data_IF_858001871647
#
_entry.id   IF_858001871647
#
_cell.length_a   1.000
_cell.length_b   1.000
_cell.length_c   1.000
_cell.angle_alpha   90.00
_cell.angle_beta   90.00
_cell.angle_gamma   90.00
#
_symmetry.space_group_name_H-M   'P 1'
#
loop_
_entity.id
_entity.type
_entity.pdbx_description
1 polymer ?
#
# COMPACT_ATOMS: atom_id res chain seq x y z
N UNK A 1 -18.49 -2.85 26.81
CA UNK A 1 -18.48 -2.70 26.00
C UNK A 1 -17.04 -1.91 25.60
N UNK A 2 -16.79 -2.46 24.26
CA UNK A 2 -15.30 -1.02 24.35
C UNK A 2 -15.02 0.19 24.03
N UNK A 3 -15.27 0.89 25.73
CA UNK A 3 -15.58 2.81 25.24
C UNK A 3 -14.59 2.89 24.83
N UNK A 4 -13.71 3.18 24.58
CA UNK A 4 -12.76 3.45 24.01
C UNK A 4 -12.37 3.42 22.38
N UNK A 5 -12.75 2.54 22.31
CA UNK A 5 -12.86 2.14 20.55
C UNK A 5 -14.46 2.81 20.14
N UNK A 6 -15.05 3.34 20.51
CA UNK A 6 -16.74 3.54 20.57
C UNK A 6 -15.80 5.00 20.36
N UNK A 7 -14.90 5.85 21.53
CA UNK A 7 -14.71 7.33 21.19
C UNK A 7 -13.95 7.52 19.92
N UNK A 8 -13.05 6.53 19.77
CA UNK A 8 -12.11 6.49 18.60
C UNK A 8 -12.86 6.56 17.35
N UNK A 9 -14.32 5.49 17.14
CA UNK A 9 -14.98 5.52 15.70
C UNK A 9 -15.84 6.89 15.88
N UNK A 10 -16.65 7.93 17.13
CA UNK A 10 -16.98 8.96 17.29
C UNK A 10 -16.40 10.24 16.22
N UNK A 11 -15.02 9.69 16.75
CA UNK A 11 -14.21 11.35 16.29
C UNK A 11 -13.82 10.62 15.18
N UNK A 12 -13.24 9.68 14.59
CA UNK A 12 -13.05 9.65 13.14
C UNK A 12 -14.36 9.63 12.13
N UNK A 13 -15.47 9.57 12.44
CA UNK A 13 -16.95 9.97 11.80
C UNK A 13 -16.67 11.61 12.19
N UNK A 14 -16.69 12.03 12.95
CA UNK A 14 -17.01 13.78 12.97
C UNK A 14 -15.77 14.15 11.96
N UNK A 15 -14.30 13.53 11.95
CA UNK A 15 -13.59 13.97 10.71
C UNK A 15 -14.01 13.60 9.52
N UNK A 16 -14.11 12.51 9.28
CA UNK A 16 -15.09 11.98 8.06
C UNK A 16 -16.28 13.11 7.28
N UNK A 17 -16.99 13.38 8.14
CA UNK A 17 -18.52 14.23 8.08
C UNK A 17 -17.72 15.75 7.40
N UNK A 18 -16.72 16.29 8.64
CA UNK A 18 -16.45 17.62 8.28
C UNK A 18 -15.23 17.44 6.95
N UNK A 19 -14.82 16.49 6.43
CA UNK A 19 -13.95 16.72 4.95
C UNK A 19 -14.72 16.59 4.31
N UNK A 20 -15.98 15.36 4.18
CA UNK A 20 -17.05 15.12 3.45
C UNK A 20 -16.63 13.75 2.56
N UNK A 21 -17.40 13.22 1.85
CA UNK A 21 -17.00 11.80 1.10
C UNK A 21 -16.11 12.15 -0.28
N UNK A 22 -17.01 12.96 -1.09
CA UNK A 22 -16.11 13.22 -2.22
C UNK A 22 -14.70 13.84 -2.09
N UNK A 23 -14.36 14.95 -1.24
CA UNK A 23 -13.32 15.59 -0.93
C UNK A 23 -12.07 14.43 -0.18
N UNK A 24 -12.31 13.49 0.56
CA UNK A 24 -11.29 12.27 0.73
C UNK A 24 -11.31 11.14 -0.50
N UNK A 25 -12.52 11.19 -0.93
CA UNK A 25 -11.84 10.00 -2.01
C UNK A 25 -11.14 10.81 -3.37
N UNK A 26 -11.47 12.32 -3.69
CA UNK A 26 -10.64 12.69 -4.39
C UNK A 26 -9.16 12.83 -4.24
N UNK A 27 -8.81 13.42 -2.63
CA UNK A 27 -7.71 13.01 -2.02
C UNK A 27 -6.97 11.66 -1.97
N UNK A 28 -7.48 10.51 -1.95
CA UNK A 28 -6.94 9.34 -1.81
C UNK A 28 -6.77 8.80 -3.44
N UNK A 29 -7.53 9.02 -3.96
CA UNK A 29 -7.89 8.76 -5.67
C UNK A 29 -6.25 9.57 -5.94
N UNK A 30 -5.77 10.79 -5.33
CA UNK A 30 -4.51 11.87 -6.26
C UNK A 30 -3.53 11.05 -5.52
N UNK A 31 -3.40 10.75 -4.41
CA UNK A 31 -2.28 9.95 -3.85
C UNK A 31 -1.76 8.89 -4.27
N UNK A 32 -2.95 7.91 -4.67
CA UNK A 32 -2.37 6.97 -5.15
C UNK A 32 -2.19 7.01 -6.83
N UNK A 33 -2.91 7.98 -7.04
CA UNK A 33 -2.64 7.44 -8.53
C UNK A 33 -0.61 8.22 -8.42
N UNK A 34 -0.20 9.50 -8.16
CA UNK A 34 0.93 9.56 -7.31
C UNK A 34 1.73 8.41 -7.17
N UNK A 35 1.35 7.64 -6.34
CA UNK A 35 2.07 6.49 -5.80
C UNK A 35 2.51 5.19 -6.96
N UNK A 36 1.01 4.87 -7.49
CA UNK A 36 1.42 4.41 -9.04
C UNK A 36 2.56 4.75 -10.33
N UNK A 37 2.17 5.82 -10.64
CA UNK A 37 3.31 6.84 -11.26
C UNK A 37 4.59 6.74 -10.93
N UNK A 38 4.63 6.85 -9.45
CA UNK A 38 6.18 6.76 -9.10
C UNK A 38 7.12 5.14 -8.92
N UNK A 39 5.96 4.28 -8.73
CA UNK A 39 5.98 2.64 -8.86
C UNK A 39 6.31 2.26 -9.73
N UNK A 40 5.47 2.87 -10.95
CA UNK A 40 6.38 2.36 -12.01
C UNK A 40 7.03 3.02 -13.19
N UNK A 41 7.66 4.20 -12.71
CA UNK A 41 8.70 4.65 -13.32
C UNK A 41 10.01 4.44 -12.55
N UNK A 42 9.94 3.73 -11.12
CA UNK A 42 10.95 2.90 -10.65
C UNK A 42 11.37 1.68 -11.15
N UNK A 43 10.09 1.32 -11.99
CA UNK A 43 10.23 -0.37 -12.59
C UNK A 43 9.52 -1.27 -11.75
N UNK A 44 8.87 -0.90 -10.63
CA UNK A 44 8.23 -2.00 -9.94
C UNK A 44 6.94 -2.46 -10.78
N UNK A 45 6.78 -4.03 -10.76
CA UNK A 45 5.06 -4.57 -10.87
C UNK A 45 4.50 -4.15 -9.74
N UNK A 46 3.41 -3.90 -10.17
CA UNK A 46 2.17 -3.64 -9.05
C UNK A 46 1.37 -5.25 -8.96
N UNK A 47 1.42 -5.69 -7.89
CA UNK A 47 0.47 -7.28 -7.58
C UNK A 47 -0.48 -7.24 -8.32
N UNK A 48 -1.53 -5.72 -7.39
CA UNK A 48 -2.94 -5.78 -8.42
C UNK A 48 -2.86 -4.51 -9.27
N UNK A 49 -3.50 -4.94 -10.33
CA UNK A 49 -3.48 -4.14 -11.75
C UNK A 49 -3.93 -2.71 -11.05
N UNK A 50 -3.70 -1.48 -11.50
CA UNK A 50 -4.12 -0.35 -11.19
C UNK A 50 -5.75 -0.47 -11.45
N UNK A 51 -5.91 -1.03 -13.03
CA UNK A 51 -7.57 -0.50 -13.25
C UNK A 51 -8.46 -1.36 -12.18
N UNK A 52 -8.21 -2.22 -11.83
CA UNK A 52 -9.62 -3.02 -10.93
C UNK A 52 -8.97 -2.88 -9.57
N UNK A 53 -7.67 -2.26 -9.02
CA UNK A 53 -7.37 -1.78 -7.76
C UNK A 53 -8.33 -0.67 -7.22
N UNK A 54 -9.51 -0.79 -6.85
CA UNK A 54 -10.28 0.10 -5.87
C UNK A 54 -9.52 -0.05 -3.96
N UNK A 55 -8.44 1.28 -3.94
CA UNK A 55 -8.23 1.10 -2.97
C UNK A 55 -7.06 2.25 -2.08
N UNK A 56 -6.84 1.52 -0.67
CA UNK A 56 -5.87 3.04 0.01
C UNK A 56 -4.47 2.55 -0.03
N UNK A 57 -3.77 1.40 -0.65
CA UNK A 57 -2.93 0.73 -0.36
C UNK A 57 -2.71 -0.20 -2.07
N UNK A 58 -1.17 0.61 -2.03
CA UNK A 58 -0.43 0.24 -3.71
C UNK A 58 0.66 -1.40 -3.04
N UNK A 59 0.60 -2.14 -3.51
CA UNK A 59 1.27 -3.35 -3.33
C UNK A 59 2.36 -3.43 -4.54
N UNK A 60 3.56 -3.50 -4.12
CA UNK A 60 4.60 -3.68 -5.43
C UNK A 60 5.15 -5.31 -5.18
N UNK A 61 5.33 -5.87 -6.06
CA UNK A 61 6.08 -7.05 -6.29
C UNK A 61 7.67 -6.77 -5.58
N UNK A 62 8.23 -7.62 -5.33
CA UNK A 62 9.94 -7.58 -5.21
C UNK A 62 10.37 -7.83 -6.17
N UNK A 63 12.22 -6.84 -6.78
CA UNK A 63 12.26 -6.66 -8.40
C UNK A 63 13.47 -8.41 -8.02
N UNK A 64 13.33 -9.17 -8.96
CA UNK A 64 14.22 -10.29 -9.43
C UNK A 64 15.29 -9.66 -9.62
N UNK A 65 16.07 -8.99 -8.56
CA UNK A 65 17.28 -8.73 -8.43
C UNK A 65 18.12 -9.07 -7.25
N UNK A 66 18.88 -10.12 -7.74
CA UNK A 66 19.66 -10.34 -6.37
C UNK A 66 20.43 -9.22 -5.57
N UNK A 67 20.57 -8.34 -5.88
CA UNK A 67 21.51 -6.94 -4.99
C UNK A 67 20.22 -6.37 -4.22
N UNK A 68 18.86 -6.78 -4.75
CA UNK A 68 17.52 -6.07 -4.05
C UNK A 68 17.68 -6.39 -2.68
N UNK A 69 17.04 -5.29 -1.69
CA UNK A 69 17.09 -5.85 -0.32
C UNK A 69 15.55 -5.10 0.07
N UNK A 70 14.97 -5.48 0.90
CA UNK A 70 13.75 -5.02 1.23
C UNK A 70 14.22 -4.17 2.56
N UNK A 71 14.97 -4.32 3.56
CA UNK A 71 16.00 -4.27 4.43
C UNK A 71 16.25 -2.66 4.61
N UNK A 72 17.22 -2.68 3.20
CA UNK A 72 17.76 -1.57 2.47
C UNK A 72 16.87 -0.47 1.82
N UNK A 73 15.52 -0.41 1.44
CA UNK A 73 14.36 0.06 0.92
C UNK A 73 14.28 0.58 2.63
N UNK A 74 13.73 0.12 3.49
CA UNK A 74 12.57 0.36 4.62
C UNK A 74 13.62 1.53 5.43
N UNK A 75 14.95 1.23 5.54
CA UNK A 75 15.93 1.90 6.24
C UNK A 75 15.95 3.42 5.50
N UNK A 76 16.15 3.28 4.35
CA UNK A 76 16.06 4.63 3.78
C UNK A 76 14.74 5.31 4.07
N UNK A 77 13.32 4.56 3.52
CA UNK A 77 12.34 5.02 3.66
C UNK A 77 11.91 5.64 5.20
N UNK A 78 12.64 4.78 6.07
CA UNK A 78 12.34 5.02 7.62
C UNK A 78 13.14 6.54 7.77
N UNK A 79 14.61 6.67 7.73
CA UNK A 79 15.12 7.58 8.08
C UNK A 79 14.54 8.85 6.92
N UNK A 80 13.58 9.40 6.25
CA UNK A 80 12.60 10.22 5.78
C UNK A 80 11.96 10.49 6.31
N UNK A 81 10.78 9.91 7.47
CA UNK A 81 10.21 9.61 8.00
C UNK A 81 8.56 8.55 7.55
N UNK A 82 9.23 7.82 6.65
CA UNK A 82 8.26 6.93 6.39
C UNK A 82 8.38 5.48 6.45
N UNK A 83 7.50 4.91 6.66
CA UNK A 83 7.29 3.42 7.18
C UNK A 83 6.68 2.53 5.99
N UNK A 84 7.21 1.59 5.92
CA UNK A 84 6.89 0.75 4.52
C UNK A 84 6.68 -0.89 5.19
N UNK A 85 6.35 -1.76 5.06
CA UNK A 85 5.95 -2.75 5.48
C UNK A 85 6.08 -4.03 4.71
N UNK A 86 6.62 -5.11 4.61
CA UNK A 86 6.67 -6.50 3.87
C UNK A 86 5.20 -7.01 3.91
N UNK A 87 5.48 -7.66 2.43
CA UNK A 87 3.93 -8.27 2.47
C UNK A 87 4.78 -9.92 3.31
N UNK A 88 3.18 -9.98 4.04
CA UNK A 88 3.10 -11.39 5.06
C UNK A 88 3.47 -12.41 4.73
N UNK A 89 3.37 -12.99 3.83
CA UNK A 89 3.97 -14.31 3.09
C UNK A 89 4.95 -14.45 1.86
N UNK A 90 5.93 -14.43 1.75
CA UNK A 90 6.99 -14.94 0.91
C UNK A 90 7.01 -15.82 0.50
N UNK A 91 6.40 -16.68 1.00
CA UNK A 91 6.25 -18.63 0.70
C UNK A 91 5.05 -18.86 -0.61
N UNK A 92 3.56 -18.17 0.23
CA UNK A 92 2.56 -17.91 -0.91
C UNK A 92 2.83 -17.47 -2.43
N UNK A 93 3.99 -16.55 -2.52
CA UNK A 93 3.99 -16.24 -3.71
C UNK A 93 4.97 -17.00 -4.91
N UNK A 94 5.99 -17.86 -3.95
CA UNK A 94 6.75 -18.91 -4.73
C UNK A 94 5.74 -19.69 -5.31
N UNK A 95 4.90 -20.09 -4.33
CA UNK A 95 3.79 -21.40 -4.49
C UNK A 95 3.13 -20.87 -6.16
N UNK A 96 2.60 -19.50 -5.79
CA UNK A 96 1.68 -19.08 -6.69
C UNK A 96 2.69 -19.17 -8.09
N UNK A 97 3.79 -18.69 -8.00
CA UNK A 97 4.92 -18.75 -9.40
C UNK A 97 5.11 -19.99 -9.95
N UNK A 98 5.13 -21.30 -9.36
CA UNK A 98 5.12 -22.83 -9.48
C UNK A 98 4.25 -23.02 -9.85
N UNK A 99 2.80 -22.92 -9.91
CA UNK A 99 1.43 -22.78 -10.26
C UNK A 99 1.07 -21.96 -11.92
N UNK A 100 1.61 -20.98 -11.94
CA UNK A 100 1.53 -20.24 -13.22
C UNK A 100 2.78 -20.48 -14.25
N UNK A 101 3.49 -21.51 -13.68
CA UNK A 101 4.41 -22.16 -15.02
C UNK A 101 3.97 -23.21 -15.98
N UNK A 102 2.85 -23.29 -15.20
CA UNK A 102 2.36 -24.40 -16.34
C UNK A 102 1.70 -24.30 -17.25
#
# INVERSE_FOLDING_TARGET
PPVQTVYATRQALKEYFAEGEEAKWARHSRVMKAIHEGLKELGFKELIRPEIQIGLVASAVYPDDPNWSFQKVHDYCYERGFTIYPGKEPSMWKTLKSFLKC
#
